data_IF_787311720326
#
_entry.id   IF_787311720326
#
_cell.length_a   1.000
_cell.length_b   1.000
_cell.length_c   1.000
_cell.angle_alpha   90.00
_cell.angle_beta   90.00
_cell.angle_gamma   90.00
#
_symmetry.space_group_name_H-M   'P 1'
#
loop_
_entity.id
_entity.type
_entity.pdbx_description
1 polymer ?
#
# COMPACT_ATOMS: atom_id res chain seq x y z
N UNK A 1 -3.09 -41.30 -21.68
CA UNK A 1 -2.62 -40.04 -22.96
C UNK A 1 -1.95 -39.16 -22.00
N UNK A 2 -0.79 -38.71 -22.26
CA UNK A 2 0.10 -37.54 -21.81
C UNK A 2 -0.93 -36.05 -21.59
N UNK A 3 -1.27 -36.00 -20.48
CA UNK A 3 -1.93 -34.32 -20.40
C UNK A 3 -0.82 -33.25 -21.05
N UNK A 4 -0.76 -32.93 -22.01
CA UNK A 4 0.33 -31.90 -22.81
C UNK A 4 -0.44 -30.84 -22.56
N UNK A 5 -0.31 -29.45 -21.63
CA UNK A 5 -0.53 -28.23 -21.72
C UNK A 5 0.07 -27.36 -22.07
N UNK A 6 -0.78 -26.81 -23.38
CA UNK A 6 0.54 -26.02 -24.13
C UNK A 6 0.30 -24.30 -22.91
N UNK A 7 1.52 -24.16 -22.79
CA UNK A 7 1.38 -22.83 -22.15
C UNK A 7 1.97 -21.40 -23.03
N UNK A 8 1.31 -20.87 -23.05
CA UNK A 8 0.87 -19.36 -24.18
C UNK A 8 2.71 -18.59 -23.73
N UNK A 9 3.30 -18.17 -24.80
CA UNK A 9 4.57 -17.45 -24.02
C UNK A 9 4.20 -15.80 -23.69
N UNK A 10 5.16 -15.73 -22.86
CA UNK A 10 4.66 -14.66 -22.14
C UNK A 10 4.94 -13.44 -23.12
N UNK A 11 3.99 -11.86 -23.57
CA UNK A 11 3.78 -11.37 -24.52
C UNK A 11 4.82 -9.99 -24.76
N UNK A 12 6.50 -10.63 -23.72
CA UNK A 12 7.37 -9.11 -23.36
C UNK A 12 8.81 -9.72 -24.29
N UNK A 13 8.24 -10.72 -24.74
CA UNK A 13 9.66 -11.31 -25.57
C UNK A 13 10.51 -10.36 -26.61
N UNK A 14 10.38 -9.05 -26.87
CA UNK A 14 10.68 -7.97 -27.67
C UNK A 14 12.38 -8.00 -27.50
N UNK A 15 13.11 -8.59 -28.67
CA UNK A 15 14.35 -8.27 -29.06
C UNK A 15 14.05 -6.99 -29.23
N UNK A 16 15.01 -6.06 -28.47
CA UNK A 16 15.69 -4.89 -29.00
C UNK A 16 16.39 -4.56 -29.37
N UNK A 17 16.49 -3.89 -31.04
CA UNK A 17 17.90 -3.85 -31.37
C UNK A 17 19.01 -2.68 -30.65
N UNK A 18 18.66 -1.87 -29.94
CA UNK A 18 19.21 -0.59 -29.71
C UNK A 18 18.62 -0.05 -28.27
N UNK A 19 19.69 -0.56 -27.22
CA UNK A 19 19.43 -0.65 -25.85
C UNK A 19 20.51 0.44 -24.78
N UNK A 20 20.13 1.21 -23.92
CA UNK A 20 21.38 1.20 -22.72
C UNK A 20 20.55 0.83 -21.75
N UNK A 21 21.48 0.56 -20.47
CA UNK A 21 21.88 0.27 -19.49
C UNK A 21 22.67 0.89 -18.12
N UNK A 22 22.17 1.64 -17.02
CA UNK A 22 22.79 1.80 -16.05
C UNK A 22 22.66 1.09 -14.99
N UNK A 23 23.88 1.13 -14.94
CA UNK A 23 24.06 0.62 -12.81
C UNK A 23 24.84 1.70 -12.13
N UNK A 24 23.88 2.10 -11.37
CA UNK A 24 23.88 3.19 -10.57
C UNK A 24 24.40 3.07 -9.04
N UNK A 25 25.46 4.23 -8.55
CA UNK A 25 25.77 3.99 -7.78
C UNK A 25 25.48 5.64 -7.27
N UNK A 26 26.02 6.21 -5.90
CA UNK A 26 25.99 7.37 -5.14
C UNK A 26 26.31 8.33 -6.04
N UNK A 27 27.30 8.31 -6.51
CA UNK A 27 28.27 9.81 -7.42
C UNK A 27 28.06 10.02 -8.84
N UNK A 28 28.38 8.47 -9.19
CA UNK A 28 27.95 8.52 -10.83
C UNK A 28 26.84 6.82 -11.42
N UNK A 29 27.34 6.66 -12.78
CA UNK A 29 26.35 5.59 -13.03
C UNK A 29 27.17 4.65 -14.27
N UNK A 30 27.69 3.56 -14.15
CA UNK A 30 28.24 3.33 -15.26
C UNK A 30 27.29 2.76 -16.47
N UNK A 31 27.57 3.48 -17.37
CA UNK A 31 26.57 3.24 -18.47
C UNK A 31 27.37 2.37 -19.58
N UNK A 32 25.97 1.39 -20.65
CA UNK A 32 26.63 0.40 -21.43
C UNK A 32 25.36 0.85 -22.60
N UNK A 33 25.94 1.15 -23.59
CA UNK A 33 24.83 0.79 -24.54
C UNK A 33 25.35 -0.12 -25.52
N UNK A 34 24.33 -0.91 -26.23
CA UNK A 34 24.78 -1.94 -27.00
C UNK A 34 23.24 -2.36 -28.18
N UNK A 35 24.31 -1.80 -29.44
CA UNK A 35 23.59 -1.06 -30.73
C UNK A 35 24.43 -2.53 -31.96
N UNK A 36 23.45 -2.01 -33.10
CA UNK A 36 23.93 -3.25 -34.16
C UNK A 36 25.49 -2.48 -34.35
N UNK A 37 26.65 -3.09 -35.27
CA UNK A 37 27.41 -2.65 -36.22
C UNK A 37 27.10 -2.09 -36.89
N UNK A 38 27.84 -1.27 -37.16
CA UNK A 38 27.31 -0.62 -38.61
C UNK A 38 28.02 -0.91 -40.23
N UNK A 39 28.38 -1.76 -40.02
CA UNK A 39 29.39 -2.62 -41.17
C UNK A 39 29.39 -3.94 -41.27
N UNK A 40 28.67 -4.73 -40.19
CA UNK A 40 28.69 -6.40 -39.72
C UNK A 40 27.41 -6.35 -39.88
N UNK A 41 26.64 -7.10 -40.31
CA UNK A 41 24.86 -7.63 -39.97
C UNK A 41 25.29 -8.65 -39.25
N UNK A 42 24.61 -9.04 -37.70
CA UNK A 42 24.33 -9.71 -36.42
C UNK A 42 25.32 -9.64 -35.48
N UNK A 43 26.44 -8.42 -35.55
CA UNK A 43 27.55 -8.20 -34.74
C UNK A 43 26.69 -7.26 -33.79
N UNK A 44 27.88 -7.23 -32.63
CA UNK A 44 26.58 -6.38 -31.62
C UNK A 44 28.01 -5.17 -31.39
N UNK A 45 27.63 -4.29 -30.61
CA UNK A 45 28.66 -3.09 -30.37
C UNK A 45 28.15 -2.69 -29.05
N UNK A 46 29.06 -2.86 -27.94
CA UNK A 46 28.80 -2.59 -26.36
C UNK A 46 29.69 -1.63 -25.83
N UNK A 47 29.13 -0.32 -26.08
CA UNK A 47 29.91 1.08 -25.56
C UNK A 47 29.60 1.13 -24.05
N UNK A 48 30.77 1.33 -22.97
CA UNK A 48 30.82 1.40 -21.66
C UNK A 48 31.71 2.48 -21.30
N UNK A 49 30.85 3.26 -20.23
CA UNK A 49 31.54 4.44 -19.88
C UNK A 49 30.95 5.04 -18.58
N UNK A 50 31.50 6.10 -17.62
CA UNK A 50 30.91 6.36 -16.33
C UNK A 50 31.09 7.96 -17.09
N UNK A 51 29.29 8.01 -16.20
CA UNK A 51 28.86 9.22 -16.10
C UNK A 51 27.82 9.78 -14.45
N UNK A 52 28.26 10.97 -14.70
CA UNK A 52 28.50 11.86 -12.94
C UNK A 52 26.91 11.48 -13.12
N UNK A 53 26.32 11.59 -11.41
CA UNK A 53 25.16 11.43 -11.06
C UNK A 53 24.44 12.80 -10.68
N UNK A 54 25.02 14.28 -11.72
CA UNK A 54 25.05 15.32 -11.54
C UNK A 54 23.79 15.53 -12.72
N UNK A 55 23.16 16.49 -12.73
CA UNK A 55 21.87 17.21 -13.56
C UNK A 55 22.44 17.18 -14.90
N UNK A 56 23.38 17.94 -15.25
CA UNK A 56 23.97 18.26 -16.50
C UNK A 56 24.52 16.71 -17.81
N UNK A 57 25.21 15.96 -16.21
CA UNK A 57 25.99 14.99 -16.76
C UNK A 57 24.92 13.79 -17.36
N UNK A 58 23.76 13.56 -16.60
CA UNK A 58 22.47 12.74 -17.19
C UNK A 58 21.50 13.32 -18.01
N UNK A 59 21.64 15.00 -18.24
CA UNK A 59 21.05 15.62 -19.59
C UNK A 59 21.93 15.47 -20.94
N UNK A 60 22.84 15.98 -20.79
CA UNK A 60 24.06 14.86 -21.95
C UNK A 60 24.18 13.78 -21.77
N UNK A 61 24.11 12.57 -21.20
CA UNK A 61 23.68 11.23 -21.51
C UNK A 61 22.44 10.84 -22.19
N UNK A 62 21.05 11.89 -21.80
CA UNK A 62 20.22 11.69 -22.55
C UNK A 62 19.90 11.67 -24.09
N UNK A 63 20.58 13.32 -24.28
CA UNK A 63 20.97 13.72 -25.36
C UNK A 63 21.51 12.69 -25.92
N UNK A 64 22.53 12.39 -25.85
CA UNK A 64 23.35 11.05 -26.51
C UNK A 64 22.42 9.64 -27.18
N UNK A 65 21.91 9.18 -25.85
CA UNK A 65 21.10 7.88 -25.89
C UNK A 65 20.20 8.32 -27.37
N UNK A 66 19.35 9.31 -26.99
CA UNK A 66 18.64 9.92 -28.30
C UNK A 66 18.69 10.11 -29.48
N UNK A 67 20.31 10.72 -29.89
CA UNK A 67 21.06 10.61 -31.09
C UNK A 67 21.20 9.00 -31.45
N UNK A 68 21.60 8.11 -30.80
CA UNK A 68 21.88 6.86 -31.14
C UNK A 68 20.26 5.92 -31.12
N UNK A 69 19.10 6.28 -30.73
CA UNK A 69 18.13 6.21 -31.62
C UNK A 69 17.93 5.21 -30.45
N UNK A 70 18.28 4.93 -29.29
CA UNK A 70 17.74 3.91 -28.41
C UNK A 70 16.68 3.68 -27.79
N UNK A 71 16.15 2.80 -27.75
CA UNK A 71 14.76 2.26 -27.67
C UNK A 71 14.16 2.18 -26.93
N UNK A 72 15.53 1.48 -25.67
CA UNK A 72 15.05 1.22 -24.02
C UNK A 72 16.47 1.79 -23.47
N UNK A 73 15.97 2.16 -22.10
CA UNK A 73 16.94 2.61 -20.87
C UNK A 73 16.85 2.11 -19.55
N UNK A 74 17.69 1.10 -19.61
CA UNK A 74 17.26 0.00 -17.65
C UNK A 74 18.09 1.05 -17.01
N UNK A 75 17.59 0.87 -16.03
CA UNK A 75 18.36 1.88 -14.49
C UNK A 75 18.24 0.04 -13.74
N UNK A 76 19.30 0.19 -12.87
CA UNK A 76 19.63 -0.51 -11.87
C UNK A 76 20.13 -0.03 -10.58
N UNK A 77 19.14 0.17 -9.34
CA UNK A 77 19.35 0.59 -8.33
C UNK A 77 19.00 -0.45 -7.40
N UNK A 78 20.09 0.03 -5.94
CA UNK A 78 19.93 -0.48 -4.81
C UNK A 78 19.42 -0.18 -3.92
N UNK A 79 19.38 1.54 -4.27
CA UNK A 79 18.92 2.49 -3.19
C UNK A 79 17.92 3.78 -3.71
N UNK A 80 18.04 4.95 -3.40
CA UNK A 80 17.36 6.23 -4.13
C UNK A 80 17.97 6.61 -5.35
N UNK A 81 19.62 6.34 -5.14
CA UNK A 81 20.30 7.22 -6.16
C UNK A 81 19.86 6.77 -7.41
N UNK A 82 18.84 6.16 -8.36
CA UNK A 82 18.41 5.73 -9.34
C UNK A 82 17.47 6.80 -9.68
N UNK A 83 16.75 7.93 -8.79
CA UNK A 83 15.71 9.03 -9.27
C UNK A 83 16.38 9.86 -10.15
N UNK A 84 17.79 10.30 -10.15
CA UNK A 84 18.14 11.40 -10.96
C UNK A 84 18.09 10.96 -12.48
N UNK A 85 18.49 9.39 -12.30
CA UNK A 85 18.81 9.32 -13.92
C UNK A 85 17.99 8.86 -14.70
N UNK A 86 16.57 8.18 -13.53
CA UNK A 86 14.88 7.92 -14.22
C UNK A 86 14.68 8.98 -14.45
N UNK A 87 14.59 9.83 -13.81
CA UNK A 87 13.60 11.18 -14.15
C UNK A 87 13.67 12.27 -15.29
N UNK A 88 15.24 11.96 -15.42
CA UNK A 88 16.26 13.54 -16.07
C UNK A 88 15.86 12.60 -17.78
N UNK A 89 16.69 11.23 -17.69
CA UNK A 89 16.15 10.53 -19.09
C UNK A 89 14.17 10.22 -19.42
N UNK A 90 13.89 10.31 -18.44
CA UNK A 90 12.27 10.06 -18.53
C UNK A 90 11.75 11.23 -19.32
N UNK A 91 12.15 12.59 -18.43
CA UNK A 91 11.79 13.94 -18.88
C UNK A 91 12.06 14.00 -20.67
N UNK A 92 13.15 13.54 -20.62
CA UNK A 92 14.08 13.74 -22.54
C UNK A 92 13.07 13.06 -23.26
N UNK A 93 12.26 12.20 -23.12
CA UNK A 93 11.21 11.04 -23.50
C UNK A 93 11.58 9.80 -24.11
N UNK A 94 12.99 9.38 -23.59
CA UNK A 94 13.27 7.96 -23.27
C UNK A 94 12.39 7.12 -22.54
N UNK A 95 11.94 5.83 -23.18
CA UNK A 95 11.60 4.77 -22.40
C UNK A 95 12.36 4.47 -21.40
N UNK A 96 12.21 4.65 -20.28
CA UNK A 96 13.03 4.11 -19.16
C UNK A 96 12.35 3.19 -18.15
N UNK A 97 13.37 2.42 -17.64
CA UNK A 97 12.92 0.96 -17.02
C UNK A 97 13.40 0.87 -15.49
N UNK A 98 12.87 1.41 -14.82
CA UNK A 98 13.47 0.66 -13.26
C UNK A 98 13.62 -0.29 -13.18
N UNK A 99 14.93 -1.62 -12.86
CA UNK A 99 14.69 -2.75 -12.47
C UNK A 99 15.64 -3.62 -11.59
N UNK A 100 15.34 -4.17 -10.64
CA UNK A 100 15.79 -4.70 -9.52
C UNK A 100 16.95 -5.65 -9.24
N UNK A 101 18.53 -4.84 -8.59
CA UNK A 101 19.08 -5.82 -8.61
C UNK A 101 19.44 -7.19 -8.31
N UNK A 102 18.34 -7.69 -7.76
CA UNK A 102 17.60 -8.97 -7.25
C UNK A 102 17.36 -9.91 -8.16
N UNK A 103 16.58 -9.21 -9.00
CA UNK A 103 16.14 -10.29 -10.26
C UNK A 103 17.39 -10.44 -11.40
N UNK A 104 18.24 -9.35 -11.43
CA UNK A 104 19.69 -9.67 -12.11
C UNK A 104 20.29 -10.21 -11.81
N UNK A 105 21.12 -10.69 -10.12
CA UNK A 105 21.78 -11.35 -9.74
C UNK A 105 21.93 -12.69 -9.92
N UNK A 106 20.66 -13.15 -9.84
CA UNK A 106 20.25 -15.14 -9.89
C UNK A 106 20.40 -16.01 -11.23
N UNK A 107 20.94 -14.81 -12.55
CA UNK A 107 21.34 -15.69 -13.61
C UNK A 107 22.59 -15.93 -13.40
N UNK A 108 22.99 -17.63 -13.67
CA UNK A 108 24.31 -17.75 -13.97
C UNK A 108 25.50 -17.23 -14.81
N UNK A 109 26.37 -16.91 -14.27
CA UNK A 109 27.49 -16.60 -15.48
C UNK A 109 27.99 -15.24 -15.29
N UNK A 110 27.45 -15.06 -13.83
CA UNK A 110 27.67 -13.41 -14.04
C UNK A 110 29.33 -12.49 -13.40
N UNK A 111 29.88 -11.83 -14.27
CA UNK A 111 31.23 -11.37 -13.73
C UNK A 111 31.06 -10.15 -12.85
N UNK A 112 32.11 -10.08 -12.08
CA UNK A 112 31.50 -9.01 -10.91
C UNK A 112 32.72 -7.28 -11.12
N UNK A 113 32.26 -6.89 -11.77
CA UNK A 113 32.77 -5.37 -12.10
C UNK A 113 31.43 -4.67 -12.81
N UNK A 114 31.62 -3.37 -11.91
CA UNK A 114 30.70 -2.48 -12.52
C UNK A 114 30.37 -2.41 -14.39
N UNK A 115 31.23 -2.59 -14.85
CA UNK A 115 31.42 -2.34 -16.26
C UNK A 115 30.93 -3.49 -16.79
N UNK A 116 31.44 -4.87 -16.53
CA UNK A 116 30.65 -5.80 -16.90
C UNK A 116 28.86 -6.24 -16.29
N UNK A 117 28.77 -5.59 -15.64
CA UNK A 117 27.35 -5.43 -14.77
C UNK A 117 26.55 -4.91 -15.40
N UNK A 118 26.92 -3.70 -16.32
CA UNK A 118 26.35 -2.83 -16.97
C UNK A 118 25.82 -3.38 -18.45
N UNK A 119 27.11 -3.97 -18.98
CA UNK A 119 27.18 -5.02 -20.22
C UNK A 119 26.29 -6.18 -20.08
N UNK A 120 26.32 -7.06 -18.69
CA UNK A 120 25.19 -7.41 -18.39
C UNK A 120 23.52 -7.33 -18.63
N UNK A 121 23.27 -6.22 -17.94
CA UNK A 121 22.40 -5.91 -17.86
C UNK A 121 21.78 -5.14 -19.50
N UNK A 122 22.46 -4.78 -20.29
CA UNK A 122 22.46 -4.59 -21.53
C UNK A 122 21.86 -5.54 -22.04
N UNK A 123 22.95 -6.57 -22.42
CA UNK A 123 22.27 -7.92 -22.88
C UNK A 123 21.42 -8.47 -22.47
N UNK A 124 20.75 -8.22 -21.21
CA UNK A 124 19.26 -8.63 -20.23
C UNK A 124 18.21 -8.19 -20.96
N UNK A 125 18.10 -6.74 -21.05
CA UNK A 125 17.40 -6.00 -21.44
C UNK A 125 17.33 -5.84 -23.60
N UNK A 126 17.99 -6.17 -23.76
CA UNK A 126 17.99 -6.63 -25.44
C UNK A 126 17.47 -7.61 -25.68
N UNK A 127 17.47 -8.93 -24.49
CA UNK A 127 16.56 -10.02 -24.81
C UNK A 127 15.28 -10.09 -24.02
N UNK A 128 14.71 -8.90 -24.09
CA UNK A 128 13.05 -8.94 -23.53
C UNK A 128 13.74 -9.78 -21.49
N UNK A 129 14.49 -10.06 -21.43
CA UNK A 129 14.76 -10.68 -19.97
C UNK A 129 14.09 -10.06 -18.92
N UNK A 130 13.99 -8.88 -18.65
CA UNK A 130 13.87 -8.00 -17.81
C UNK A 130 12.42 -7.27 -17.52
N UNK A 131 12.17 -7.51 -15.81
CA UNK A 131 10.77 -6.94 -15.82
C UNK A 131 10.88 -5.33 -15.25
N UNK A 132 10.21 -4.90 -15.40
CA UNK A 132 10.13 -3.03 -14.75
C UNK A 132 9.27 -3.09 -13.46
N UNK A 133 10.36 -2.95 -12.40
CA UNK A 133 9.69 -2.46 -11.95
C UNK A 133 8.62 -1.24 -11.91
N UNK A 134 7.67 -1.10 -11.16
CA UNK A 134 6.61 0.24 -11.32
C UNK A 134 7.15 1.27 -11.24
N UNK A 135 7.25 2.18 -11.66
CA UNK A 135 7.47 4.03 -11.48
C UNK A 135 6.36 4.55 -11.47
N UNK A 136 5.28 5.29 -10.79
CA UNK A 136 4.21 6.41 -11.38
C UNK A 136 4.08 7.38 -12.25
N UNK A 137 3.76 7.80 -13.27
CA UNK A 137 3.90 9.24 -13.33
C UNK A 137 4.11 10.15 -12.47
N UNK A 138 4.44 11.19 -13.03
CA UNK A 138 5.56 12.24 -12.26
C UNK A 138 4.23 12.83 -10.85
N UNK A 139 2.79 13.18 -11.31
CA UNK A 139 2.03 13.77 -10.94
C UNK A 139 1.74 12.94 -9.90
N UNK A 140 1.65 11.70 -9.60
CA UNK A 140 1.40 10.64 -8.61
C UNK A 140 2.61 10.03 -8.13
N UNK A 141 3.62 10.71 -8.08
CA UNK A 141 5.48 10.65 -7.74
C UNK A 141 4.64 11.93 -6.31
N UNK A 142 4.56 13.12 -6.90
CA UNK A 142 4.45 13.83 -6.16
C UNK A 142 3.27 13.71 -4.84
N UNK A 143 2.13 13.36 -4.88
CA UNK A 143 1.29 12.46 -4.39
C UNK A 143 1.77 11.75 -3.08
N UNK A 144 2.23 10.74 -3.64
CA UNK A 144 3.18 9.86 -2.77
C UNK A 144 4.00 10.38 -2.17
N UNK A 145 5.07 11.55 -2.41
CA UNK A 145 6.01 12.12 -1.51
C UNK A 145 4.97 12.74 -0.25
N UNK A 146 3.66 13.33 -0.40
CA UNK A 146 3.13 13.82 0.90
C UNK A 146 2.43 13.15 1.19
N UNK A 147 1.96 12.06 0.94
CA UNK A 147 0.92 11.38 1.44
C UNK A 147 2.05 10.29 2.38
N UNK A 148 3.20 9.62 1.79
CA UNK A 148 4.29 8.91 2.73
C UNK A 148 4.51 9.78 3.82
N UNK A 149 4.74 11.21 3.63
CA UNK A 149 5.60 12.29 4.81
C UNK A 149 4.78 12.23 5.55
N UNK A 150 2.95 12.43 5.63
CA UNK A 150 1.96 12.67 6.42
C UNK A 150 1.78 11.20 7.13
N UNK A 151 2.08 10.17 6.29
CA UNK A 151 2.11 8.76 7.46
C UNK A 151 3.00 8.97 8.30
N UNK A 152 3.86 8.94 7.90
CA UNK A 152 5.62 8.87 8.91
C UNK A 152 5.25 10.34 10.04
N UNK A 153 5.05 11.44 9.68
CA UNK A 153 4.72 12.32 10.87
C UNK A 153 3.69 11.80 11.49
N UNK A 154 2.56 11.21 10.84
CA UNK A 154 1.28 10.41 11.83
C UNK A 154 2.14 9.61 12.75
N UNK A 155 2.47 8.68 12.52
CA UNK A 155 3.61 7.98 13.24
C UNK A 155 4.21 8.30 14.52
N UNK A 156 4.94 9.47 13.90
CA UNK A 156 5.75 10.00 14.96
C UNK A 156 5.25 10.69 15.70
N UNK A 157 4.02 11.05 15.99
CA UNK A 157 2.95 11.51 16.55
C UNK A 157 2.38 11.07 17.82
N UNK A 158 2.17 9.89 17.33
CA UNK A 158 1.55 8.90 17.87
C UNK A 158 2.74 8.50 18.86
N UNK A 159 3.73 7.89 18.61
CA UNK A 159 5.06 7.88 19.58
C UNK A 159 4.97 8.87 20.19
N UNK A 160 5.00 10.57 20.09
CA UNK A 160 5.04 11.37 21.40
C UNK A 160 3.97 11.38 22.33
N UNK A 161 3.26 11.16 21.74
CA UNK A 161 1.45 10.46 22.86
C UNK A 161 1.85 9.36 23.46
N UNK A 162 2.70 7.94 22.95
CA UNK A 162 2.99 7.21 23.64
C UNK A 162 4.19 7.22 25.20
N UNK A 163 5.00 8.10 24.22
CA UNK A 163 6.34 8.80 25.33
C UNK A 163 5.79 9.49 26.49
N UNK A 164 4.32 10.07 26.33
CA UNK A 164 3.85 11.22 27.19
C UNK A 164 3.51 10.04 28.14
N UNK A 165 2.19 9.09 27.76
CA UNK A 165 2.17 8.31 28.32
C UNK A 165 2.78 7.25 29.49
N UNK A 166 4.11 7.08 28.93
CA UNK A 166 5.15 6.59 29.72
C UNK A 166 5.76 7.24 30.69
N UNK A 167 5.72 8.81 30.73
CA UNK A 167 6.31 9.49 31.64
C UNK A 167 5.09 9.94 32.86
N UNK A 168 3.59 9.60 32.50
CA UNK A 168 2.71 9.50 33.33
C UNK A 168 2.60 8.47 34.35
N UNK A 169 3.14 7.43 33.17
CA UNK A 169 3.34 6.08 34.38
C UNK A 169 4.32 6.12 35.23
N UNK A 170 5.52 6.59 35.01
CA UNK A 170 6.73 7.14 35.79
C UNK A 170 6.36 7.82 36.86
N UNK A 171 5.53 8.82 37.21
CA UNK A 171 5.06 10.08 37.75
C UNK A 171 3.94 9.35 38.54
N UNK A 172 3.58 7.46 38.08
CA UNK A 172 2.64 7.27 39.54
C UNK A 172 1.26 7.11 38.82
N UNK A 173 0.79 8.10 38.05
CA UNK A 173 -0.44 8.80 37.21
C UNK A 173 -0.76 7.53 36.55
N UNK A 174 -2.04 6.88 36.39
CA UNK A 174 -2.62 5.94 35.77
C UNK A 174 -3.48 6.45 34.73
N UNK A 175 -3.56 7.62 33.98
CA UNK A 175 -5.00 8.43 33.70
C UNK A 175 -5.31 7.53 32.30
N UNK A 176 -4.00 7.19 31.54
CA UNK A 176 -4.80 6.03 30.33
C UNK A 176 -5.44 4.46 31.12
N UNK A 177 -5.47 3.90 31.73
CA UNK A 177 -6.50 2.89 32.50
C UNK A 177 -8.14 3.97 32.14
N UNK A 178 -8.48 5.14 32.43
CA UNK A 178 -9.32 5.90 32.79
C UNK A 178 -9.85 6.57 31.26
N UNK A 179 -8.99 7.22 31.22
CA UNK A 179 -9.06 7.93 29.45
C UNK A 179 -8.63 7.19 28.38
N UNK A 180 -9.26 6.69 27.78
CA UNK A 180 -8.75 5.83 26.65
C UNK A 180 -7.72 6.96 25.71
N UNK A 181 -8.27 7.93 25.51
CA UNK A 181 -7.61 9.15 24.48
C UNK A 181 -6.98 10.41 25.67
N UNK A 182 -5.70 10.11 25.88
CA UNK A 182 -4.77 11.12 26.61
C UNK A 182 -4.92 12.49 25.74
N UNK A 183 -5.01 12.90 24.70
CA UNK A 183 -4.82 13.60 23.57
C UNK A 183 -6.12 14.49 23.22
N UNK A 184 -7.43 13.51 24.10
CA UNK A 184 -8.38 13.99 23.19
C UNK A 184 -9.04 15.80 24.79
N UNK A 185 -9.89 16.17 24.37
CA UNK A 185 -10.52 16.99 25.08
C UNK A 185 -10.13 17.16 26.70
N UNK A 186 -10.68 16.07 27.34
CA UNK A 186 -10.51 15.83 29.14
C UNK A 186 -8.96 15.57 29.50
N UNK A 187 -8.21 14.91 28.82
CA UNK A 187 -6.88 13.99 29.10
C UNK A 187 -6.33 15.46 28.88
N UNK A 188 -5.99 15.31 27.45
CA UNK A 188 -5.06 17.28 27.16
C UNK A 188 -5.14 18.40 28.40
N UNK A 189 -6.52 18.47 28.92
CA UNK A 189 -6.89 19.45 30.02
C UNK A 189 -6.38 19.32 31.15
N UNK A 190 -6.23 17.74 31.68
CA UNK A 190 -5.60 17.16 32.70
C UNK A 190 -4.22 17.49 32.75
N UNK A 191 -3.67 17.29 31.47
CA UNK A 191 -2.07 17.12 31.16
C UNK A 191 -1.67 18.96 32.15
N UNK A 192 -2.39 19.88 31.12
CA UNK A 192 -2.11 21.15 30.78
C UNK A 192 -2.12 21.62 32.12
N UNK A 193 -2.91 21.32 33.00
CA UNK A 193 -3.06 21.39 34.44
C UNK A 193 -2.10 21.36 35.54
N UNK A 194 -1.96 19.73 35.48
CA UNK A 194 -0.54 18.93 36.10
C UNK A 194 0.72 19.87 35.40
N UNK A 195 1.01 20.36 34.83
CA UNK A 195 2.16 21.03 33.57
C UNK A 195 2.05 22.32 34.54
N UNK A 196 0.77 22.92 34.72
CA UNK A 196 0.82 24.00 34.94
C UNK A 196 0.85 24.04 36.60
N UNK A 197 1.00 23.09 37.27
CA UNK A 197 1.26 22.92 39.17
C UNK A 197 -0.01 22.32 39.58
N UNK A 198 -1.06 22.66 38.97
CA UNK A 198 -2.01 21.65 39.76
C UNK A 198 -1.98 20.17 40.32
N UNK A 199 -2.05 19.75 41.19
CA UNK A 199 -1.73 18.46 42.08
C UNK A 199 -2.92 17.78 42.72
N UNK A 200 -3.88 18.24 42.72
CA UNK A 200 -5.21 18.01 44.10
C UNK A 200 -5.86 17.42 42.49
N UNK A 201 -5.73 15.71 42.89
CA UNK A 201 -6.61 14.83 41.96
C UNK A 201 -7.91 15.18 41.34
N UNK A 202 -8.77 15.96 42.41
CA UNK A 202 -10.05 16.47 42.63
C UNK A 202 -10.54 17.39 41.63
N UNK A 203 -9.46 18.32 41.82
CA UNK A 203 -9.64 19.94 40.92
C UNK A 203 -9.11 19.23 39.41
N UNK A 204 -8.27 18.21 39.24
CA UNK A 204 -7.79 17.70 38.02
C UNK A 204 -8.94 17.08 37.04
N UNK A 205 -9.74 15.85 38.35
CA UNK A 205 -10.79 15.12 37.85
C UNK A 205 -12.12 16.55 37.41
N UNK A 206 -12.31 17.13 38.10
CA UNK A 206 -13.06 18.26 37.48
C UNK A 206 -13.13 18.85 36.69
N UNK A 207 -12.09 18.51 35.98
CA UNK A 207 -11.92 19.16 34.26
C UNK A 207 -12.43 18.03 33.06
N UNK A 208 -12.99 16.86 33.76
CA UNK A 208 -13.11 16.18 32.96
C UNK A 208 -14.68 16.42 32.10
N UNK A 209 -15.04 16.13 30.82
CA UNK A 209 -15.79 16.72 30.07
C UNK A 209 -16.78 15.15 29.43
N UNK A 210 -17.74 15.32 28.77
CA UNK A 210 -18.86 14.70 28.32
C UNK A 210 -18.73 13.05 29.20
N UNK A 211 -18.48 11.78 28.84
CA UNK A 211 -18.70 10.49 29.24
C UNK A 211 -17.66 10.48 30.59
N UNK A 212 -16.82 11.33 30.69
CA UNK A 212 -15.37 10.70 31.06
C UNK A 212 -15.86 11.36 32.67
N UNK A 213 -16.49 12.38 32.83
CA UNK A 213 -17.77 13.12 33.75
C UNK A 213 -18.13 12.08 34.76
N UNK A 214 -18.44 10.96 34.23
CA UNK A 214 -19.30 9.98 35.17
C UNK A 214 -18.01 8.87 35.71
N UNK A 215 -17.35 8.82 35.08
CA UNK A 215 -15.63 8.31 35.91
C UNK A 215 -14.97 9.05 37.02
N UNK A 216 -15.82 10.16 37.49
CA UNK A 216 -14.90 10.95 37.99
C UNK A 216 -14.10 10.67 39.72
N UNK A 217 -14.76 9.51 40.38
CA UNK A 217 -14.00 8.66 41.55
C UNK A 217 -12.88 7.88 40.82
N UNK A 218 -12.72 7.55 39.48
CA UNK A 218 -11.95 6.52 39.08
C UNK A 218 -10.93 7.72 38.16
N UNK A 219 -11.05 8.63 38.06
CA UNK A 219 -10.01 9.90 37.77
C UNK A 219 -9.34 10.55 38.89
N UNK A 220 -10.07 10.72 39.91
CA UNK A 220 -9.44 11.13 41.57
C UNK A 220 -8.60 9.95 41.68
N UNK A 221 -8.43 8.69 41.66
CA UNK A 221 -7.70 7.44 41.77
C UNK A 221 -6.64 7.67 40.84
N UNK A 222 -7.08 7.74 39.56
CA UNK A 222 -5.83 7.66 38.38
C UNK A 222 -4.84 8.80 38.55
N UNK A 223 -5.22 9.86 38.97
CA UNK A 223 -4.91 11.10 39.10
C UNK A 223 -3.69 11.25 40.40
N UNK A 224 -4.20 10.47 41.57
CA UNK A 224 -3.21 10.28 42.26
C UNK A 224 -1.97 10.07 42.40
N UNK A 225 -1.06 10.43 42.78
CA UNK A 225 0.38 9.84 42.22
C UNK A 225 1.44 11.05 42.87
N UNK A 226 2.52 11.13 41.97
CA UNK A 226 3.76 12.18 42.40
C UNK A 226 4.49 12.32 40.82
N UNK A 227 3.99 13.88 40.31
CA UNK A 227 3.84 14.59 39.18
C UNK A 227 5.24 15.63 39.40
N UNK A 228 6.26 15.78 39.27
CA UNK A 228 7.35 16.89 39.99
C UNK A 228 7.30 17.59 38.65
N UNK A 229 8.08 18.51 38.78
CA UNK A 229 8.41 19.87 38.07
C UNK A 229 9.35 19.63 37.11
N UNK A 230 9.88 18.32 36.69
CA UNK A 230 11.03 17.66 35.51
C UNK A 230 9.99 17.12 34.41
N UNK A 231 8.90 16.37 35.34
CA UNK A 231 7.30 15.51 34.85
C UNK A 231 6.82 16.89 33.62
N UNK A 232 6.73 17.94 34.94
CA UNK A 232 5.83 18.99 33.91
C UNK A 232 6.78 19.91 32.59
N UNK A 233 8.20 19.73 32.64
CA UNK A 233 9.09 20.25 31.75
C UNK A 233 9.02 18.95 30.46
N UNK A 234 9.28 17.90 30.64
CA UNK A 234 9.10 17.04 29.69
C UNK A 234 7.69 16.52 29.23
N UNK A 235 6.71 16.76 30.19
CA UNK A 235 5.27 16.46 29.17
C UNK A 235 5.56 18.03 28.66
N UNK A 236 5.69 19.15 28.72
CA UNK A 236 5.88 19.96 28.14
C UNK A 236 6.40 19.95 26.52
N UNK A 237 7.67 19.53 26.52
CA UNK A 237 8.54 19.90 25.41
C UNK A 237 8.16 18.45 24.56
N UNK A 238 7.15 17.43 24.90
CA UNK A 238 6.17 16.40 24.19
C UNK A 238 4.83 16.51 23.33
N UNK A 239 4.57 17.61 24.58
CA UNK A 239 3.07 18.44 23.89
C UNK A 239 3.48 19.26 22.68
N UNK A 240 4.58 20.27 23.00
CA UNK A 240 4.92 20.82 21.75
C UNK A 240 5.16 20.40 20.21
N UNK A 241 6.17 19.09 20.77
CA UNK A 241 6.29 18.17 19.33
C UNK A 241 5.07 17.67 18.52
N UNK A 242 4.34 17.01 19.77
CA UNK A 242 2.97 16.78 19.17
C UNK A 242 2.12 17.30 18.60
N UNK A 243 1.73 18.74 19.03
CA UNK A 243 0.92 19.79 18.26
C UNK A 243 1.60 20.03 17.01
N UNK A 244 2.85 20.79 17.32
CA UNK A 244 3.80 20.80 16.14
C UNK A 244 3.29 19.80 14.75
N UNK A 245 3.72 18.96 15.04
CA UNK A 245 3.39 17.35 14.04
C UNK A 245 1.83 17.78 13.45
N UNK A 246 1.30 17.81 14.46
CA UNK A 246 -0.32 17.96 14.24
C UNK A 246 -1.20 19.03 13.10
N UNK A 247 -0.18 20.23 13.22
CA UNK A 247 -0.24 20.93 12.63
C UNK A 247 0.14 21.00 10.93
N UNK A 248 1.48 20.21 11.03
CA UNK A 248 2.21 19.91 10.30
C UNK A 248 1.21 18.37 9.28
N UNK A 249 0.76 17.64 9.58
CA UNK A 249 -0.41 17.16 9.20
C UNK A 249 -1.28 17.35 8.72
N UNK A 250 -1.95 18.46 9.05
CA UNK A 250 -3.21 19.27 8.66
C UNK A 250 -2.63 20.14 7.29
N UNK A 251 -1.47 20.59 7.13
CA UNK A 251 -1.65 21.17 6.28
C UNK A 251 -0.86 20.45 4.82
N UNK A 252 -0.36 19.13 5.39
CA UNK A 252 -0.13 17.93 4.39
C UNK A 252 -1.25 17.50 3.85
N UNK A 253 -2.52 17.36 4.51
CA UNK A 253 -4.02 16.71 4.26
C UNK A 253 -4.75 17.78 3.64
N UNK A 254 -4.34 19.04 3.84
CA UNK A 254 -4.77 20.03 2.65
C UNK A 254 -4.16 20.26 1.14
N UNK A 255 -2.70 19.58 1.57
CA UNK A 255 -2.26 19.99 -0.03
C UNK A 255 -2.55 18.88 -0.47
N UNK A 256 -2.41 17.32 -0.34
CA UNK A 256 -2.72 16.03 -0.67
C UNK A 256 -4.41 16.34 -1.13
N UNK A 257 -5.37 16.81 -0.61
CA UNK A 257 -7.00 16.91 -1.34
C UNK A 257 -6.84 17.95 -2.30
N UNK A 258 -5.97 19.06 -2.30
CA UNK A 258 -5.58 19.79 -3.10
C UNK A 258 -5.02 19.39 -4.91
N UNK A 259 -4.07 18.26 -4.27
CA UNK A 259 -3.58 18.14 -5.49
C UNK A 259 -4.60 16.72 -6.50
N UNK A 260 -4.84 15.77 -5.25
CA UNK A 260 -6.48 14.78 -5.78
C UNK A 260 -7.40 15.67 -6.94
N UNK A 261 -7.56 16.79 -6.11
CA UNK A 261 -8.83 17.63 -6.68
C UNK A 261 -8.23 18.46 -8.36
N UNK A 262 -6.97 18.24 -8.16
CA UNK A 262 -6.24 18.62 -9.65
C UNK A 262 -6.20 17.68 -10.82
N UNK A 263 -5.97 15.84 -10.35
CA UNK A 263 -6.20 14.86 -11.04
C UNK A 263 -7.07 14.81 -11.53
N UNK A 264 -7.36 14.84 -13.18
CA UNK A 264 -8.24 14.39 -14.07
C UNK A 264 -8.85 13.52 -13.40
N UNK A 265 -8.17 11.92 -13.80
CA UNK A 265 -8.86 10.41 -13.38
C UNK A 265 -8.95 10.49 -12.25
N UNK A 266 -8.67 11.12 -11.21
CA UNK A 266 -9.41 10.98 -10.01
C UNK A 266 -10.87 11.48 -9.98
N UNK A 267 -11.21 12.00 -10.50
CA UNK A 267 -12.72 13.03 -11.09
C UNK A 267 -13.51 11.91 -11.66
N UNK A 268 -14.82 12.10 -11.40
CA UNK A 268 -15.70 11.35 -12.25
C UNK A 268 -15.31 11.06 -13.41
N UNK A 269 -16.35 10.77 -14.61
CA UNK A 269 -16.32 10.94 -15.74
C UNK A 269 -17.05 11.84 -16.20
N UNK A 270 -16.92 12.78 -17.24
CA UNK A 270 -17.91 13.66 -17.72
C UNK A 270 -18.49 13.10 -18.17
N UNK A 271 -20.34 13.40 -17.43
CA UNK A 271 -21.21 12.76 -17.94
C UNK A 271 -20.86 13.35 -19.35
N UNK A 272 -21.66 12.71 -20.74
CA UNK A 272 -21.98 13.30 -21.58
C UNK A 272 -23.17 13.87 -21.62
N UNK A 273 -23.32 15.45 -21.70
CA UNK A 273 -24.20 16.31 -21.73
C UNK A 273 -24.78 16.65 -23.11
N UNK A 274 -25.04 15.58 -23.57
CA UNK A 274 -25.75 15.61 -25.15
C UNK A 274 -26.85 14.90 -24.52
N UNK A 275 -27.96 15.60 -24.19
CA UNK A 275 -29.40 15.57 -24.31
C UNK A 275 -30.06 16.98 -23.95
N UNK A 276 -30.39 17.59 -24.73
CA UNK A 276 -31.58 18.53 -25.03
C UNK A 276 -32.49 17.84 -25.25
N UNK A 277 -33.71 16.81 -24.41
CA UNK A 277 -34.78 16.36 -24.41
C UNK A 277 -35.68 16.79 -23.38
N UNK A 278 -36.92 17.87 -23.99
CA UNK A 278 -38.44 18.27 -23.18
C UNK A 278 -38.78 16.79 -23.05
N UNK A 279 -38.96 16.20 -21.99
CA UNK A 279 -39.82 14.87 -21.82
C UNK A 279 -40.28 14.51 -20.40
N UNK A 280 -41.27 15.16 -20.18
CA UNK A 280 -41.90 14.66 -19.03
C UNK A 280 -42.28 13.02 -18.87
N UNK A 281 -42.23 12.62 -17.66
CA UNK A 281 -42.50 11.35 -17.73
C UNK A 281 -41.61 10.42 -16.45
N UNK A 282 -42.07 10.78 -15.79
CA UNK A 282 -41.64 9.43 -14.11
C UNK A 282 -40.44 9.16 -13.72
N UNK A 283 -40.87 9.44 -12.71
CA UNK A 283 -40.09 8.78 -11.03
C UNK A 283 -39.21 7.43 -11.67
N UNK A 284 -38.13 7.16 -12.24
CA UNK A 284 -37.55 5.98 -12.03
C UNK A 284 -36.14 6.14 -12.72
N UNK A 285 -35.22 6.55 -11.88
CA UNK A 285 -33.45 6.12 -12.45
C UNK A 285 -32.73 7.72 -11.77
N UNK A 286 -32.66 7.47 -10.71
CA UNK A 286 -31.79 8.31 -9.94
C UNK A 286 -30.49 7.70 -10.71
N UNK A 287 -30.43 8.83 -12.19
CA UNK A 287 -28.66 8.61 -12.24
C UNK A 287 -27.77 8.58 -11.50
N UNK A 288 -27.22 7.00 -11.26
CA UNK A 288 -26.23 6.85 -10.52
C UNK A 288 -24.84 7.59 -10.59
N UNK A 289 -24.93 8.82 -9.87
CA UNK A 289 -24.29 9.89 -9.79
C UNK A 289 -22.64 9.04 -9.69
N UNK A 290 -21.59 9.59 -10.66
CA UNK A 290 -20.52 9.02 -10.86
C UNK A 290 -19.60 9.96 -9.55
N UNK A 291 -19.31 8.92 -8.59
CA UNK A 291 -18.37 9.20 -7.58
C UNK A 291 -16.93 9.75 -8.14
N UNK A 292 -16.04 10.66 -7.27
CA UNK A 292 -14.20 10.20 -7.59
C UNK A 292 -13.77 9.47 -6.83
N UNK A 293 -12.68 8.77 -7.36
CA UNK A 293 -12.10 7.80 -6.70
C UNK A 293 -11.93 7.49 -5.28
N UNK A 294 -11.62 8.72 -4.22
CA UNK A 294 -11.36 8.65 -3.34
C UNK A 294 -12.84 8.23 -2.78
N UNK A 295 -13.96 9.25 -3.08
CA UNK A 295 -15.06 8.83 -2.74
C UNK A 295 -16.00 6.92 -2.91
N UNK A 296 -15.32 6.47 -4.40
CA UNK A 296 -15.85 5.35 -4.31
C UNK A 296 -14.55 4.13 -3.56
N UNK A 297 -13.33 4.52 -3.56
CA UNK A 297 -12.57 3.62 -2.03
C UNK A 297 -13.18 3.73 -0.88
N UNK A 298 -13.81 5.13 -0.54
CA UNK A 298 -13.87 5.17 0.77
C UNK A 298 -15.45 3.67 1.71
N UNK A 299 -16.23 3.58 0.69
CA UNK A 299 -17.05 2.68 0.77
C UNK A 299 -16.74 1.45 0.78
N UNK A 300 -15.52 0.66 1.29
CA UNK A 300 -14.47 -0.55 1.15
C UNK A 300 -14.73 -0.31 2.49
N UNK A 301 -15.49 -1.53 3.26
CA UNK A 301 -15.26 -1.50 4.85
C UNK A 301 -13.79 -1.56 5.36
N UNK A 302 -13.40 -0.53 6.03
CA UNK A 302 -12.06 0.06 6.69
C UNK A 302 -11.13 0.89 6.29
N UNK A 303 -11.81 1.02 4.89
CA UNK A 303 -10.98 2.22 4.11
C UNK A 303 -11.86 3.63 4.34
N UNK A 304 -10.70 4.57 4.65
CA UNK A 304 -11.24 6.21 4.96
C UNK A 304 -10.72 6.67 4.02
N UNK A 305 -11.55 8.32 3.83
CA UNK A 305 -10.54 9.15 2.54
C UNK A 305 -9.28 9.22 2.50
N UNK A 306 -8.25 9.10 3.70
CA UNK A 306 -7.20 9.38 3.75
C UNK A 306 -6.58 8.03 3.43
N UNK A 307 -7.44 6.61 3.91
CA UNK A 307 -6.83 5.79 3.35
C UNK A 307 -6.89 5.73 1.72
N UNK A 308 -7.93 6.10 0.97
CA UNK A 308 -8.25 6.12 -0.06
C UNK A 308 -7.41 6.94 -0.81
N UNK A 309 -6.26 8.17 -0.02
CA UNK A 309 -6.25 9.24 -1.09
C UNK A 309 -4.21 8.27 -0.82
N UNK A 310 -4.30 7.77 -0.02
CA UNK A 310 -2.53 6.55 0.15
C UNK A 310 -2.77 5.80 -0.94
N UNK A 311 -4.29 5.17 -1.28
CA UNK A 311 -3.96 3.92 -2.47
C UNK A 311 -3.85 4.73 -3.84
N UNK A 312 -4.55 5.91 -4.16
CA UNK A 312 -4.27 6.25 -5.04
C UNK A 312 -3.12 6.66 -5.19
N UNK A 313 -2.10 7.00 -3.97
CA UNK A 313 -0.78 7.67 -4.15
C UNK A 313 0.10 6.41 -4.54
N UNK A 314 -0.42 5.65 -3.77
CA UNK A 314 0.87 4.02 -3.94
C UNK A 314 0.83 3.19 -5.11
N UNK A 315 -0.89 3.39 -5.75
CA UNK A 315 -1.21 2.58 -7.41
C UNK A 315 -1.11 2.86 -8.49
N UNK A 316 -1.34 4.00 -8.38
CA UNK A 316 -1.94 5.09 -9.03
C UNK A 316 -3.27 4.90 -10.01
N UNK A 317 -4.03 5.57 -10.55
CA UNK A 317 -5.29 5.55 -11.52
C UNK A 317 -5.18 4.35 -12.51
N UNK A 318 -4.29 4.31 -13.04
CA UNK A 318 -3.61 3.60 -14.42
C UNK A 318 -3.86 2.05 -13.97
N UNK A 319 -4.96 1.44 -13.88
CA UNK A 319 -5.00 0.02 -13.68
C UNK A 319 -4.35 -0.83 -15.01
N UNK A 320 -3.79 -0.62 -15.97
CA UNK A 320 -3.66 -1.13 -17.77
C UNK A 320 -1.94 -1.55 -17.14
N UNK A 321 -0.95 -1.21 -16.08
CA UNK A 321 -0.25 -1.44 -14.95
C UNK A 321 -0.20 -3.02 -14.46
N UNK A 322 -1.34 -3.15 -14.64
CA UNK A 322 -1.82 -4.30 -13.56
C UNK A 322 -2.69 -5.13 -14.49
N UNK A 323 -2.54 -5.81 -15.54
CA UNK A 323 -3.52 -6.44 -15.95
C UNK A 323 -4.63 -7.05 -15.62
N UNK A 324 -4.14 -7.77 -14.50
CA UNK A 324 -5.63 -8.52 -13.40
C UNK A 324 -5.00 -8.01 -12.11
N UNK A 325 -6.59 -8.32 -11.46
CA UNK A 325 -6.18 -7.75 -10.03
C UNK A 325 -5.01 -8.84 -9.30
N UNK A 326 -4.93 -10.32 -9.53
CA UNK A 326 -3.90 -11.24 -9.60
C UNK A 326 -2.74 -10.46 -9.86
N UNK A 327 -2.24 -9.51 -10.55
CA UNK A 327 -0.86 -9.07 -10.98
C UNK A 327 -0.68 -8.00 -10.25
N UNK A 328 -1.80 -7.13 -9.38
CA UNK A 328 -1.60 -6.14 -8.30
C UNK A 328 -1.17 -7.46 -7.35
N UNK A 329 -2.25 -7.98 -6.74
CA UNK A 329 -1.81 -9.08 -5.77
C UNK A 329 -0.42 -9.12 -5.54
N UNK A 330 0.16 -9.49 -6.63
CA UNK A 330 1.44 -10.45 -6.60
C UNK A 330 2.54 -9.06 -6.35
N UNK A 331 2.21 -8.07 -7.24
CA UNK A 331 3.09 -6.23 -6.89
C UNK A 331 3.18 -6.45 -5.49
N UNK A 332 2.03 -6.28 -4.69
CA UNK A 332 1.81 -5.69 -3.53
C UNK A 332 2.49 -6.83 -2.40
N UNK A 333 2.98 -8.17 -3.04
CA UNK A 333 3.76 -9.09 -2.13
C UNK A 333 2.56 -9.65 -1.02
N UNK A 334 1.46 -9.67 -1.43
CA UNK A 334 0.31 -10.10 -1.02
C UNK A 334 -0.22 -11.59 -0.95
N UNK A 335 0.42 -12.19 -1.82
CA UNK A 335 0.45 -13.58 -2.04
C UNK A 335 1.23 -14.43 -1.36
N UNK A 336 1.13 -14.96 -0.49
CA UNK A 336 2.44 -16.25 0.09
C UNK A 336 3.09 -16.87 -1.66
N UNK A 337 4.19 -16.88 -1.14
CA UNK A 337 5.15 -17.82 -2.18
C UNK A 337 4.79 -19.71 -2.28
N UNK A 338 4.50 -19.80 -3.27
CA UNK A 338 4.46 -21.30 -3.26
C UNK A 338 5.51 -21.90 -3.38
N UNK A 339 6.28 -23.21 -2.69
CA UNK A 339 7.37 -23.68 -2.74
C UNK A 339 7.13 -24.84 -3.01
N UNK A 340 7.43 -26.11 -3.84
CA UNK A 340 6.98 -26.84 -4.09
C UNK A 340 8.60 -27.57 -4.72
N UNK A 341 8.96 -28.68 -4.17
CA UNK A 341 10.10 -29.78 -4.31
C UNK A 341 9.33 -31.11 -4.66
N UNK A 342 9.12 -31.53 -5.61
CA UNK A 342 8.98 -32.97 -6.15
C UNK A 342 7.48 -32.84 -5.66
N UNK A 343 6.76 -33.51 -5.38
CA UNK A 343 5.62 -34.10 -4.53
C UNK A 343 5.19 -33.45 -3.50
N UNK A 344 6.09 -32.45 -3.23
CA UNK A 344 6.30 -31.84 -1.87
C UNK A 344 5.92 -30.43 -2.02
N UNK A 345 4.74 -29.55 -1.71
CA UNK A 345 4.34 -28.56 -1.40
C UNK A 345 4.00 -27.71 -0.60
N UNK A 346 4.50 -26.50 -0.14
CA UNK A 346 4.02 -25.86 1.04
C UNK A 346 3.79 -24.39 0.67
N UNK A 347 3.03 -23.94 1.86
CA UNK A 347 2.61 -22.11 1.79
C UNK A 347 4.05 -21.72 2.24
N UNK A 348 4.88 -20.75 1.62
CA UNK A 348 5.52 -19.96 1.91
C UNK A 348 5.26 -18.54 2.68
N UNK A 349 6.08 -17.59 2.87
CA UNK A 349 5.83 -16.17 3.65
C UNK A 349 5.22 -15.31 2.59
N UNK A 350 4.44 -14.33 2.84
CA UNK A 350 4.56 -13.20 1.74
C UNK A 350 5.55 -12.19 1.97
N UNK A 351 6.19 -11.94 0.85
CA UNK A 351 7.12 -11.26 0.50
C UNK A 351 6.91 -9.62 1.39
N UNK A 352 7.98 -8.76 1.21
CA UNK A 352 8.05 -7.18 2.26
C UNK A 352 7.56 -6.25 1.75
N UNK A 353 7.33 -6.43 0.39
CA UNK A 353 6.12 -5.07 -0.53
C UNK A 353 6.70 -4.14 -0.27
N UNK A 354 5.29 -2.84 -0.34
CA UNK A 354 5.33 -1.80 -0.02
C UNK A 354 4.84 -1.17 1.38
N UNK A 355 5.80 -0.50 2.39
CA UNK A 355 5.27 -1.02 3.31
C UNK A 355 4.09 -0.23 4.01
N UNK A 356 3.94 1.22 3.00
CA UNK A 356 2.71 1.94 3.53
C UNK A 356 1.44 1.54 2.90
N UNK A 357 1.68 0.74 1.46
CA UNK A 357 0.21 0.10 1.17
C UNK A 357 0.14 -1.01 2.01
N UNK A 358 0.93 -1.84 3.00
CA UNK A 358 0.67 -3.04 3.48
C UNK A 358 0.15 -2.42 4.65
N UNK A 359 0.55 -1.13 5.36
CA UNK A 359 0.25 -0.64 6.62
C UNK A 359 -1.03 -0.54 6.79
N UNK A 360 -1.18 0.12 6.11
CA UNK A 360 -2.86 0.44 5.41
C UNK A 360 -3.84 -0.69 4.99
N UNK A 361 -3.65 -1.62 4.38
CA UNK A 361 -4.25 -3.23 3.66
C UNK A 361 -4.44 -3.72 5.32
N UNK A 362 -3.63 -3.51 6.27
CA UNK A 362 -3.65 -4.73 7.55
C UNK A 362 -4.05 -3.15 8.20
N UNK A 363 -4.35 -2.08 8.32
CA UNK A 363 -5.24 -2.00 9.48
C UNK A 363 -6.71 -1.38 8.83
N UNK A 364 -6.99 -1.33 7.71
CA UNK A 364 -7.97 -1.84 7.12
C UNK A 364 -8.53 -3.29 6.99
N UNK A 365 -7.80 -4.53 7.05
CA UNK A 365 -8.57 -5.96 6.83
C UNK A 365 -8.56 -5.93 8.42
N UNK A 366 -7.87 -5.32 10.09
CA UNK A 366 -8.39 -5.60 11.08
C UNK A 366 -10.02 -4.56 11.62
N UNK A 367 -9.89 -3.16 10.77
CA UNK A 367 -11.10 -2.57 11.08
C UNK A 367 -12.68 -3.18 10.28
N UNK A 368 -12.07 -4.02 9.38
CA UNK A 368 -13.05 -4.62 8.74
C UNK A 368 -13.66 -6.00 8.82
N UNK A 369 -12.61 -6.62 9.81
CA UNK A 369 -12.68 -7.98 10.38
C UNK A 369 -13.71 -7.72 11.35
N UNK A 370 -14.36 -6.18 12.02
CA UNK A 370 -14.77 -6.19 13.69
C UNK A 370 -16.28 -5.85 12.72
N UNK A 371 -16.41 -5.63 11.46
CA UNK A 371 -17.90 -5.53 10.92
C UNK A 371 -18.99 -6.74 10.40
N UNK A 372 -20.02 -6.10 10.59
CA UNK A 372 -21.19 -7.52 9.92
C UNK A 372 -21.03 -7.06 8.41
N UNK A 373 -20.12 -7.56 7.64
CA UNK A 373 -20.12 -7.44 6.28
C UNK A 373 -19.38 -8.57 5.72
N UNK A 374 -19.39 -8.66 4.21
CA UNK A 374 -18.34 -10.00 3.58
C UNK A 374 -17.21 -10.45 4.27
N UNK A 375 -16.36 -8.66 4.39
CA UNK A 375 -15.46 -8.85 4.81
C UNK A 375 -14.91 -9.33 6.15
N UNK A 376 -15.71 -9.09 6.97
CA UNK A 376 -15.87 -9.36 8.70
C UNK A 376 -15.94 -11.19 8.32
N UNK A 377 -17.23 -11.36 7.64
CA UNK A 377 -17.59 -12.55 7.91
C UNK A 377 -16.58 -14.08 7.29
N UNK A 378 -15.48 -12.92 6.29
CA UNK A 378 -14.54 -13.94 5.70
C UNK A 378 -13.44 -14.03 6.65
N UNK A 379 -13.32 -12.82 7.32
CA UNK A 379 -12.54 -13.07 8.59
C UNK A 379 -12.82 -13.81 9.48
N UNK A 380 -13.95 -14.09 10.05
CA UNK A 380 -14.88 -14.82 11.24
C UNK A 380 -14.55 -16.21 10.46
N UNK A 381 -14.54 -16.32 9.15
CA UNK A 381 -14.36 -17.83 8.71
C UNK A 381 -13.30 -18.19 8.92
N UNK A 382 -12.28 -17.23 8.03
CA UNK A 382 -10.36 -17.59 8.13
C UNK A 382 -9.65 -17.87 9.66
N UNK A 383 -10.47 -17.49 10.62
CA UNK A 383 -9.18 -16.85 11.85
C UNK A 383 -9.47 -18.24 12.51
N UNK A 384 -10.67 -18.96 12.16
CA UNK A 384 -10.99 -20.44 13.31
C UNK A 384 -9.90 -21.84 12.75
N UNK A 385 -9.47 -21.02 10.96
CA UNK A 385 -9.07 -22.70 10.60
C UNK A 385 -7.07 -21.77 10.17
N UNK A 386 -7.16 -20.85 10.38
CA UNK A 386 -5.70 -20.45 9.81
C UNK A 386 -4.73 -19.26 10.70
N UNK A 387 -5.74 -18.87 12.02
CA UNK A 387 -5.43 -17.99 12.74
C UNK A 387 -5.21 -16.64 12.55
N UNK A 388 -5.40 -15.92 13.12
CA UNK A 388 -5.33 -14.74 13.22
C UNK A 388 -4.64 -13.41 11.64
N UNK A 389 -3.17 -13.68 12.37
CA UNK A 389 -2.66 -12.71 10.67
C UNK A 389 -2.68 -13.45 9.46
N UNK A 390 -3.27 -14.79 9.45
CA UNK A 390 -3.01 -15.07 7.94
C UNK A 390 -4.35 -15.05 7.72
N UNK A 391 -5.07 -14.84 8.59
CA UNK A 391 -7.04 -14.83 7.67
C UNK A 391 -7.02 -12.72 7.86
N UNK A 392 -6.29 -11.79 8.42
CA UNK A 392 -5.59 -10.59 8.14
C UNK A 392 -4.89 -10.25 6.46
N UNK A 393 -3.82 -11.00 6.46
CA UNK A 393 -3.39 -11.15 5.07
C UNK A 393 -4.66 -11.55 4.29
N UNK A 394 -5.31 -12.62 4.37
CA UNK A 394 -6.31 -13.04 3.58
C UNK A 394 -7.39 -12.03 3.06
N UNK A 395 -7.95 -11.63 4.08
CA UNK A 395 -8.56 -9.95 3.92
C UNK A 395 -8.00 -8.74 3.60
N UNK A 396 -7.07 -8.36 3.45
CA UNK A 396 -6.23 -7.26 3.25
C UNK A 396 -6.02 -7.61 1.53
N UNK A 397 -5.63 -9.11 1.29
CA UNK A 397 -6.14 -9.20 -0.03
C UNK A 397 -7.13 -9.61 -1.28
N UNK A 398 -8.34 -9.15 -0.79
CA UNK A 398 -9.69 -9.38 -0.70
C UNK A 398 -9.93 -7.87 -1.16
N UNK A 399 -9.63 -7.17 -0.17
CA UNK A 399 -9.69 -5.36 -0.04
C UNK A 399 -8.85 -5.00 -1.84
N UNK A 400 -7.63 -5.26 -1.51
CA UNK A 400 -6.33 -4.98 -3.06
C UNK A 400 -7.50 -5.45 -4.13
N UNK A 401 -7.87 -6.80 -4.07
CA UNK A 401 -9.06 -7.10 -5.37
C UNK A 401 -10.00 -6.30 -5.65
N UNK A 402 -10.66 -6.09 -4.77
CA UNK A 402 -11.67 -5.12 -5.29
C UNK A 402 -11.29 -3.63 -5.58
N UNK A 403 -10.16 -3.06 -5.18
CA UNK A 403 -9.35 -2.02 -5.26
C UNK A 403 -8.95 -1.54 -6.48
N UNK A 404 -8.77 -2.50 -7.37
CA UNK A 404 -7.89 -2.75 -8.63
C UNK A 404 -9.65 -2.69 -9.43
N UNK A 405 -10.91 -3.73 -9.12
CA UNK A 405 -12.23 -3.89 -9.25
C UNK A 405 -12.26 -2.27 -10.06
N UNK A 406 -12.14 -1.50 -8.72
CA UNK A 406 -12.95 0.31 -8.78
C UNK A 406 -11.58 1.05 -9.31
N UNK A 407 -10.87 0.72 -9.63
CA UNK A 407 -9.71 1.48 -10.28
C UNK A 407 -9.74 1.40 -11.45
N UNK A 408 -9.93 0.56 -11.97
CA UNK A 408 -9.85 -0.50 -13.28
C UNK A 408 -11.16 0.35 -14.15
N UNK A 409 -12.21 0.38 -13.46
CA UNK A 409 -13.42 0.43 -14.21
C UNK A 409 -14.01 2.59 -12.76
N UNK A 410 -14.23 3.13 -13.87
CA UNK A 410 -14.67 4.47 -13.15
C UNK A 410 -15.79 4.38 -12.68
N UNK A 411 -16.55 3.54 -13.08
CA UNK A 411 -18.22 3.11 -13.29
C UNK A 411 -18.50 2.30 -12.32
N UNK A 412 -17.62 1.65 -11.93
CA UNK A 412 -17.57 0.49 -10.43
C UNK A 412 -18.16 1.20 -9.14
N UNK A 413 -19.07 0.84 -8.35
CA UNK A 413 -19.16 0.64 -7.29
C UNK A 413 -18.79 0.05 -6.09
N UNK A 414 -18.56 0.15 -4.86
CA UNK A 414 -18.69 -1.19 -3.90
C UNK A 414 -20.00 -1.70 -3.40
N UNK A 415 -20.43 -2.46 -3.60
CA UNK A 415 -21.25 -3.96 -2.75
C UNK A 415 -21.23 -4.57 -1.93
N UNK A 416 -21.30 -4.27 -0.66
CA UNK A 416 -21.63 -5.76 0.46
C UNK A 416 -22.20 -6.59 -0.45
N UNK A 417 -21.45 -8.10 -0.05
CA UNK A 417 -22.36 -9.12 -0.32
C UNK A 417 -22.87 -9.41 0.45
N UNK A 418 -22.73 -9.01 1.90
CA UNK A 418 -23.48 -9.21 3.24
C UNK A 418 -22.61 -10.29 3.97
N UNK A 419 -23.08 -10.46 4.88
CA UNK A 419 -22.63 -11.47 5.88
C UNK A 419 -23.02 -12.95 5.67
N UNK A 420 -23.84 -13.22 5.42
CA UNK A 420 -24.58 -14.18 4.98
C UNK A 420 -23.79 -14.94 3.79
N UNK A 421 -23.47 -14.03 2.55
CA UNK A 421 -22.68 -14.54 1.40
C UNK A 421 -22.56 -16.22 1.23
N UNK A 422 -21.36 -16.41 2.46
CA UNK A 422 -20.05 -17.67 2.30
C UNK A 422 -21.44 -18.60 2.89
N UNK A 423 -22.05 -18.26 3.67
CA UNK A 423 -23.48 -19.56 4.37
C UNK A 423 -24.37 -19.77 3.56
N UNK A 424 -25.44 -18.93 2.39
CA UNK A 424 -25.86 -19.10 1.49
C UNK A 424 -25.63 -19.69 0.67
N UNK A 425 -24.54 -19.81 0.05
CA UNK A 425 -23.69 -20.85 -0.88
C UNK A 425 -23.08 -21.77 -0.39
N UNK A 426 -23.39 -22.48 0.63
CA UNK A 426 -22.92 -23.90 1.04
C UNK A 426 -23.87 -24.42 0.36
N UNK A 427 -23.39 -25.73 -0.29
CA UNK A 427 -23.76 -26.76 -0.89
C UNK A 427 -24.47 -28.00 0.78
N UNK A 428 -25.88 -27.56 1.09
CA UNK A 428 -26.21 -27.85 2.13
C UNK A 428 -25.99 -29.86 2.60
N UNK A 429 -26.38 -30.48 1.23
CA UNK A 429 -26.66 -31.85 1.12
C UNK A 429 -24.63 -32.66 1.04
N UNK A 430 -23.55 -31.68 0.45
CA UNK A 430 -22.83 -32.20 0.52
C UNK A 430 -22.02 -31.95 1.67
N UNK A 431 -22.47 -30.85 2.81
CA UNK A 431 -21.76 -30.69 3.94
C UNK A 431 -22.87 -31.76 5.07
N UNK A 432 -23.97 -32.36 4.97
CA UNK A 432 -24.45 -32.95 5.65
C UNK A 432 -23.89 -34.42 5.54
N UNK A 433 -23.83 -34.90 4.03
CA UNK A 433 -23.04 -36.00 3.40
C UNK A 433 -21.75 -36.04 3.97
N UNK A 434 -20.91 -34.79 4.63
CA UNK A 434 -19.62 -34.61 5.25
C UNK A 434 -19.74 -34.67 6.33
N UNK A 435 -20.63 -35.06 7.58
CA UNK A 435 -21.23 -34.52 8.44
C UNK A 435 -21.25 -36.48 9.26
N UNK A 436 -22.23 -36.87 7.82
CA UNK A 436 -22.36 -38.07 8.40
C UNK A 436 -21.29 -39.16 8.42
N UNK A 437 -20.61 -38.93 7.52
CA UNK A 437 -19.24 -39.49 6.68
C UNK A 437 -18.15 -39.60 8.17
N UNK A 438 -18.00 -38.37 8.64
CA UNK A 438 -17.55 -38.23 9.75
C UNK A 438 -18.04 -39.11 11.08
N UNK A 439 -19.03 -38.91 11.39
CA UNK A 439 -19.53 -39.29 12.52
C UNK A 439 -19.64 -41.07 12.43
N UNK A 440 -20.21 -41.92 11.26
CA UNK A 440 -19.68 -43.24 10.69
C UNK A 440 -18.43 -43.22 11.23
N UNK A 441 -17.44 -42.84 10.72
CA UNK A 441 -15.84 -43.13 10.76
C UNK A 441 -15.37 -43.07 12.13
N UNK A 442 -16.17 -42.47 13.12
CA UNK A 442 -16.09 -42.55 14.89
C UNK A 442 -17.08 -43.62 15.36
N UNK A 443 -17.40 -44.24 14.51
CA UNK A 443 -18.50 -45.69 15.15
C UNK A 443 -19.60 -45.11 14.85
N UNK A 444 -20.51 -44.34 15.02
CA UNK A 444 -21.77 -43.94 14.98
C UNK A 444 -22.72 -44.63 13.87
N UNK A 445 -23.83 -44.78 14.44
CA UNK A 445 -24.34 -44.74 13.12
C UNK A 445 -25.39 -43.77 13.09
N UNK A 446 -25.96 -43.04 12.07
CA UNK A 446 -26.30 -41.45 11.70
C UNK A 446 -27.62 -41.92 11.03
N UNK A 447 -29.10 -41.40 12.13
CA UNK A 447 -29.93 -41.26 10.88
C UNK A 447 -30.26 -39.42 11.25
N UNK A 448 -30.68 -38.99 9.94
CA UNK A 448 -31.07 -37.33 10.10
C UNK A 448 -32.63 -37.17 9.59
N UNK A 449 -32.89 -36.37 10.57
CA UNK A 449 -34.50 -36.06 10.59
C UNK A 449 -34.66 -34.56 10.23
N UNK A 450 -35.31 -33.79 9.20
CA UNK A 450 -35.40 -32.51 9.57
C UNK A 450 -35.73 -32.13 10.09
N UNK A 451 -35.59 -30.95 10.68
CA UNK A 451 -36.18 -29.93 12.01
C UNK A 451 -36.98 -29.15 11.13
N UNK A 452 -38.53 -29.77 11.95
CA UNK A 452 -39.71 -28.59 11.41
C UNK A 452 -39.40 -27.30 11.61
#
# INVERSE_FOLDING_TARGET
MKDVQEIPDEEHEQVLSRVAAVDVAKASGMVCTRVPHASTPGRRVSTVWQVSATTNAILALADELAECDVERVVVESTSDYWRPFFYLLEARGLSVWLVNAHQVKNVPGRPKTDKLDAVWLAKLTERGMLRPSFVPPAEIRELRDYTRLRVDLTRERSRHAQRLEKLLEDALLKLSTVATDLMGVSGRAMIEALIAGERDPRMLADLARGRLRVKHAALIEALTGRFDDHHGELARMLLDCYDALTVQIEQLTARIDTLIGQLPAAQPPAGDDSGDGDGDGGAAAAEARLLPAVERLDEIPGIGPRGAQLLIAELGLDMTQFPTAGHLVSWSRLCPRTIQSGTKSRSGQTGRGNPYLKGLLGEAAAAAAKTDTFLGARYRRLVKRRGKLKALVAVARSILVIIWHLLADPTARYHDLGPDYHTSRIDTERKTRGHVRQLQALGYDVTLTVAA
#
